data_IF_417835756159
#
_entry.id   IF_417835756159
#
_cell.length_a   1.000
_cell.length_b   1.000
_cell.length_c   1.000
_cell.angle_alpha   90.00
_cell.angle_beta   90.00
_cell.angle_gamma   90.00
#
_symmetry.space_group_name_H-M   'P 1'
#
loop_
_entity.id
_entity.type
_entity.pdbx_description
1 polymer ?
#
# COMPACT_ATOMS: atom_id res chain seq x y z
N UNK A 1 39.96 -41.75 -29.53
CA UNK A 1 39.24 -40.49 -29.74
C UNK A 1 37.62 -40.74 -30.14
N UNK A 2 37.09 -41.43 -29.86
CA UNK A 2 36.31 -41.06 -28.13
C UNK A 2 36.02 -39.77 -28.61
N UNK A 3 34.45 -39.90 -28.61
CA UNK A 3 33.17 -39.76 -28.54
C UNK A 3 32.53 -39.25 -27.47
N UNK A 4 31.60 -38.56 -28.14
CA UNK A 4 30.37 -37.99 -26.76
C UNK A 4 29.36 -37.23 -27.98
N UNK A 5 28.51 -37.87 -28.43
CA UNK A 5 27.25 -37.39 -28.66
C UNK A 5 26.23 -37.94 -26.69
N UNK A 6 26.25 -36.38 -26.60
CA UNK A 6 25.41 -36.32 -24.96
C UNK A 6 24.57 -35.28 -25.01
N UNK A 7 23.31 -35.17 -26.04
CA UNK A 7 22.20 -34.06 -25.67
C UNK A 7 21.39 -35.15 -24.74
N UNK A 8 21.75 -36.24 -24.37
CA UNK A 8 20.67 -36.60 -24.02
C UNK A 8 20.08 -36.44 -22.08
N UNK A 9 18.74 -35.84 -21.96
CA UNK A 9 18.47 -36.13 -21.16
C UNK A 9 19.20 -37.12 -19.82
N UNK A 10 19.07 -35.91 -18.73
CA UNK A 10 18.99 -36.11 -17.37
C UNK A 10 18.12 -34.98 -16.33
N UNK A 11 16.99 -35.26 -16.08
CA UNK A 11 16.37 -34.80 -14.54
C UNK A 11 15.56 -33.95 -14.34
N UNK A 12 14.38 -33.98 -15.05
CA UNK A 12 13.77 -33.99 -13.95
C UNK A 12 12.88 -33.24 -13.06
N UNK A 13 12.08 -32.22 -12.72
CA UNK A 13 11.22 -32.34 -11.55
C UNK A 13 11.84 -31.11 -10.95
N UNK A 14 11.17 -29.99 -10.64
CA UNK A 14 10.90 -29.16 -9.59
C UNK A 14 9.73 -28.32 -9.85
N UNK A 15 8.78 -29.04 -9.80
CA UNK A 15 7.14 -28.40 -9.72
C UNK A 15 7.96 -27.86 -7.89
N UNK A 16 8.02 -25.98 -7.51
CA UNK A 16 7.50 -25.38 -6.46
C UNK A 16 6.96 -24.47 -6.80
N UNK A 17 5.48 -24.72 -7.10
CA UNK A 17 4.53 -23.69 -6.02
C UNK A 17 4.86 -22.51 -5.60
N UNK A 18 4.67 -21.27 -6.36
CA UNK A 18 5.23 -19.85 -6.14
C UNK A 18 3.16 -19.62 -5.49
N UNK A 19 3.36 -20.23 -4.10
CA UNK A 19 2.27 -19.50 -3.52
C UNK A 19 2.06 -18.09 -3.63
N UNK A 20 1.08 -17.50 -3.68
CA UNK A 20 0.63 -16.42 -3.35
C UNK A 20 0.84 -15.87 -1.65
N UNK A 21 2.12 -15.20 -1.76
CA UNK A 21 2.54 -14.61 -0.35
C UNK A 21 1.22 -13.78 -0.08
N UNK A 22 0.54 -14.57 1.13
CA UNK A 22 -0.79 -14.45 2.04
C UNK A 22 -0.22 -12.97 2.31
N UNK A 23 -1.24 -11.77 2.96
CA UNK A 23 -0.88 -10.91 3.23
C UNK A 23 -1.16 -11.46 5.38
N UNK A 24 0.02 -10.94 5.68
CA UNK A 24 0.27 -11.01 7.28
C UNK A 24 -0.80 -10.75 7.96
N UNK A 25 -1.81 -11.31 8.23
CA UNK A 25 -2.67 -10.46 9.33
C UNK A 25 -2.75 -10.52 10.68
N UNK A 26 -1.99 -9.57 11.43
CA UNK A 26 -1.65 -10.10 12.94
C UNK A 26 -2.86 -9.79 13.47
N UNK A 27 -4.20 -10.49 13.29
CA UNK A 27 -5.06 -10.59 14.48
C UNK A 27 -4.63 -10.43 16.36
N UNK A 28 -4.13 -9.99 16.54
CA UNK A 28 -4.01 -9.90 18.04
C UNK A 28 -5.47 -10.38 18.93
N UNK A 29 -5.49 -11.85 19.56
CA UNK A 29 -7.07 -11.84 20.07
C UNK A 29 -7.46 -10.94 21.45
N UNK A 30 -7.91 -10.19 21.17
CA UNK A 30 -8.65 -9.05 22.09
C UNK A 30 -8.92 -10.07 23.54
N UNK A 31 -8.26 -9.59 24.64
CA UNK A 31 -8.97 -10.21 26.17
C UNK A 31 -10.53 -9.86 25.91
N UNK A 32 -10.89 -10.57 26.06
CA UNK A 32 -12.71 -10.18 26.44
C UNK A 32 -12.79 -9.31 27.90
N UNK A 33 -13.32 -8.46 27.68
CA UNK A 33 -13.82 -7.27 28.59
C UNK A 33 -12.95 -5.89 28.66
N UNK A 34 -12.13 -5.62 28.00
CA UNK A 34 -11.46 -4.05 27.92
C UNK A 34 -12.08 -3.31 26.51
N UNK A 35 -13.00 -2.08 26.84
CA UNK A 35 -13.16 -1.37 25.35
C UNK A 35 -11.76 -0.86 25.16
N UNK A 36 -10.70 -1.25 24.38
CA UNK A 36 -10.10 -0.67 24.18
C UNK A 36 -10.25 -0.77 22.46
N UNK A 37 -10.28 0.60 22.33
CA UNK A 37 -10.81 1.17 20.66
C UNK A 37 -9.25 0.18 19.83
N UNK A 38 -10.15 -0.76 19.10
CA UNK A 38 -9.24 -1.27 17.94
C UNK A 38 -8.95 -0.54 16.90
N UNK A 39 -7.63 0.16 16.02
CA UNK A 39 -7.12 0.43 15.16
C UNK A 39 -7.33 -0.23 13.98
N UNK A 40 -7.89 -0.66 12.49
CA UNK A 40 -7.89 -1.22 11.71
C UNK A 40 -7.09 -1.12 10.62
N UNK A 41 -5.67 -1.03 10.55
CA UNK A 41 -4.90 -0.81 9.17
C UNK A 41 -4.42 -2.08 8.50
N UNK A 42 -5.01 -1.19 6.97
CA UNK A 42 -4.70 -1.81 6.18
C UNK A 42 -3.59 -1.47 5.29
N UNK A 43 -2.41 -2.35 4.64
CA UNK A 43 -0.99 -1.94 3.69
C UNK A 43 -1.89 -2.13 2.11
N UNK A 44 -1.65 -1.48 1.47
CA UNK A 44 -1.71 -2.00 -0.21
C UNK A 44 0.13 -2.66 -0.41
N UNK A 45 -0.33 -2.94 -1.66
CA UNK A 45 1.08 -3.16 -2.32
C UNK A 45 1.54 -1.87 -3.03
N UNK A 46 3.11 -2.10 -3.35
CA UNK A 46 3.60 -0.81 -4.16
C UNK A 46 3.19 -0.69 -5.55
N UNK A 47 1.80 0.03 -5.74
CA UNK A 47 0.89 0.18 -6.94
C UNK A 47 1.68 1.61 -7.65
N UNK A 48 2.22 1.83 -8.92
CA UNK A 48 1.76 2.99 -9.76
C UNK A 48 0.42 3.62 -10.00
N UNK A 49 0.45 4.79 -10.17
CA UNK A 49 -1.06 5.62 -10.63
C UNK A 49 -1.86 4.43 -11.58
N UNK A 50 -2.64 3.77 -11.33
CA UNK A 50 -3.82 3.24 -12.18
C UNK A 50 -4.59 4.05 -13.05
N UNK A 51 -4.81 3.73 -14.13
CA UNK A 51 -6.20 4.08 -15.14
C UNK A 51 -6.74 2.83 -14.67
N UNK A 52 -6.22 1.50 -14.65
CA UNK A 52 -7.01 0.21 -15.02
C UNK A 52 -7.28 -0.37 -13.76
N UNK A 53 -8.68 -1.15 -13.79
CA UNK A 53 -8.81 -1.40 -12.01
C UNK A 53 -7.88 -2.55 -11.41
N UNK A 54 -7.70 -2.33 -10.41
CA UNK A 54 -6.84 -2.91 -9.66
C UNK A 54 -7.33 -4.22 -8.96
N UNK A 55 -7.11 -5.07 -9.46
CA UNK A 55 -8.15 -6.67 -8.55
C UNK A 55 -7.80 -6.39 -6.94
N UNK A 56 -6.28 -5.92 -6.79
CA UNK A 56 -5.63 -6.58 -5.20
C UNK A 56 -6.75 -5.39 -4.52
N UNK A 57 -7.49 -4.31 -4.84
CA UNK A 57 -7.84 -3.39 -4.12
C UNK A 57 -9.56 -3.85 -3.18
N UNK A 58 -10.22 -4.69 -4.28
CA UNK A 58 -11.07 -5.17 -3.65
C UNK A 58 -10.50 -6.71 -2.54
N UNK A 59 -9.49 -6.82 -2.11
CA UNK A 59 -8.82 -7.40 -1.04
C UNK A 59 -8.96 -6.59 0.02
N UNK A 60 -9.19 -5.19 0.04
CA UNK A 60 -9.16 -3.97 1.46
C UNK A 60 -10.49 -4.26 2.20
N UNK A 61 -10.40 -4.28 3.14
CA UNK A 61 -11.48 -4.86 4.25
C UNK A 61 -12.05 -3.30 4.53
N UNK A 62 -13.56 -3.28 4.49
CA UNK A 62 -14.39 -1.97 4.06
C UNK A 62 -14.46 -1.39 5.49
N UNK A 63 -14.23 -1.83 6.81
CA UNK A 63 -14.16 -1.80 8.13
C UNK A 63 -12.79 -0.87 8.49
N UNK A 64 -11.62 -0.88 7.40
CA UNK A 64 -10.63 -0.41 7.47
C UNK A 64 -10.56 1.23 7.88
N UNK A 65 -9.79 1.44 9.41
CA UNK A 65 -9.83 3.13 10.00
C UNK A 65 -8.56 3.47 9.35
N UNK A 66 -7.35 3.23 8.35
CA UNK A 66 -6.13 3.34 8.50
C UNK A 66 -5.89 2.73 6.86
N UNK A 67 -5.85 3.07 5.94
CA UNK A 67 -5.25 2.99 5.05
C UNK A 67 -3.54 3.50 4.41
N UNK A 68 -2.70 2.42 4.28
CA UNK A 68 -1.31 3.14 3.72
C UNK A 68 -1.16 2.42 2.75
N UNK A 69 -0.50 3.27 1.48
CA UNK A 69 -0.59 3.33 0.26
C UNK A 69 0.74 3.69 -0.06
N UNK A 70 0.99 3.61 -1.56
CA UNK A 70 2.57 3.99 -2.24
C UNK A 70 2.28 4.92 -2.93
N UNK A 71 1.62 5.22 -3.39
CA UNK A 71 1.46 6.97 -3.97
C UNK A 71 0.00 7.08 -3.43
N UNK A 72 -0.14 8.64 -3.72
CA UNK A 72 -1.33 9.22 -3.41
C UNK A 72 -2.79 9.11 -4.15
N UNK A 73 -3.53 9.52 -3.16
CA UNK A 73 -5.10 9.24 -3.72
C UNK A 73 -5.07 10.55 -4.40
N UNK A 74 -5.58 10.40 -6.00
CA UNK A 74 -6.67 11.57 -6.45
C UNK A 74 -6.87 12.19 -6.11
N UNK A 75 -6.62 13.58 -6.54
CA UNK A 75 -7.10 14.91 -5.61
C UNK A 75 -6.95 15.07 -4.60
N UNK A 76 -5.81 14.70 -3.75
CA UNK A 76 -5.31 15.09 -2.17
C UNK A 76 -3.70 14.94 -1.95
N UNK A 77 -3.40 15.62 -1.62
CA UNK A 77 -1.99 15.89 -1.89
C UNK A 77 -0.95 14.81 -2.29
N UNK A 78 -1.44 15.33 -3.84
CA UNK A 78 -0.56 14.58 -5.08
C UNK A 78 0.16 15.02 -6.16
N UNK A 79 -0.07 16.16 -5.92
CA UNK A 79 0.70 17.05 -6.96
C UNK A 79 0.46 16.55 -8.21
N UNK A 80 -1.00 16.50 -8.47
CA UNK A 80 -1.71 16.08 -9.85
C UNK A 80 -1.02 14.63 -10.27
N UNK A 81 -0.44 13.67 -9.44
CA UNK A 81 -0.02 12.68 -9.59
C UNK A 81 -0.38 11.17 -9.26
N UNK A 82 -1.80 11.72 -8.55
CA UNK A 82 -2.63 10.52 -7.62
C UNK A 82 -3.39 9.48 -8.35
N UNK A 83 -3.63 8.58 -7.62
CA UNK A 83 -4.50 6.81 -8.38
C UNK A 83 -6.05 7.50 -8.26
N UNK A 84 -6.44 7.13 -9.31
CA UNK A 84 -7.79 7.36 -9.57
C UNK A 84 -8.61 5.81 -9.22
N UNK A 85 -8.14 4.93 -9.03
CA UNK A 85 -8.56 3.45 -8.76
C UNK A 85 -7.99 3.84 -7.44
N UNK A 86 -7.42 4.59 -7.14
CA UNK A 86 -7.18 4.18 -5.30
C UNK A 86 -8.23 5.42 -4.97
N UNK A 87 -9.03 6.52 -5.33
CA UNK A 87 -10.09 7.36 -5.28
C UNK A 87 -11.00 6.87 -5.20
N UNK A 88 -11.26 5.67 -5.82
CA UNK A 88 -12.77 4.90 -6.33
C UNK A 88 -12.51 3.93 -5.05
N UNK A 89 -11.39 3.36 -4.43
CA UNK A 89 -11.22 2.34 -3.07
C UNK A 89 -11.57 3.49 -2.16
N UNK A 90 -10.73 4.59 -2.03
CA UNK A 90 -11.34 5.61 -0.92
C UNK A 90 -12.44 6.18 -0.54
N UNK A 91 -13.49 6.22 -2.05
CA UNK A 91 -14.46 6.93 -1.82
C UNK A 91 -15.67 5.93 -1.41
N UNK A 92 -15.27 4.46 -1.66
CA UNK A 92 -16.02 3.10 -1.34
C UNK A 92 -15.67 2.50 0.00
N UNK A 93 -14.59 2.93 1.04
CA UNK A 93 -14.48 2.10 2.08
C UNK A 93 -14.43 3.44 3.66
N UNK A 94 -14.56 4.76 2.49
CA UNK A 94 -13.99 5.89 3.63
C UNK A 94 -13.11 5.91 4.97
N UNK A 95 -12.10 5.61 4.98
CA UNK A 95 -11.45 5.45 6.26
C UNK A 95 -11.08 6.77 7.03
N UNK A 96 -10.81 6.64 8.16
CA UNK A 96 -10.39 7.63 8.79
C UNK A 96 -9.05 8.46 8.12
N UNK A 97 -8.13 7.79 8.11
CA UNK A 97 -6.58 7.84 7.70
C UNK A 97 -6.58 7.38 6.22
N UNK A 98 -5.79 8.03 5.41
CA UNK A 98 -5.34 7.58 4.35
C UNK A 98 -3.77 8.34 3.82
N UNK A 99 -2.75 7.33 4.23
CA UNK A 99 -1.70 7.67 4.69
C UNK A 99 -0.48 6.77 3.11
N UNK A 100 0.04 7.95 2.15
CA UNK A 100 0.80 8.14 0.94
C UNK A 100 1.99 8.57 1.11
N UNK A 101 2.81 8.39 -0.04
CA UNK A 101 4.06 9.17 -0.09
C UNK A 101 4.69 9.49 -1.41
N UNK A 102 5.85 8.81 -1.98
CA UNK A 102 6.43 8.84 -3.24
C UNK A 102 6.69 10.31 -4.21
N UNK A 103 5.52 10.77 -3.90
CA UNK A 103 5.48 12.34 -4.61
C UNK A 103 5.85 13.82 -3.26
N UNK A 104 7.26 14.19 -3.97
CA UNK A 104 7.94 14.83 -2.89
C UNK A 104 7.66 15.71 -2.51
N UNK A 105 7.59 16.57 -3.72
CA UNK A 105 7.02 18.29 -3.66
C UNK A 105 5.52 18.20 -3.40
N UNK A 106 4.76 17.34 -3.49
CA UNK A 106 2.97 17.21 -2.80
C UNK A 106 3.04 16.87 -1.26
N UNK A 107 4.32 16.95 -0.58
CA UNK A 107 4.40 16.47 1.19
C UNK A 107 3.10 17.59 2.28
N UNK A 108 2.61 16.54 2.85
CA UNK A 108 1.36 17.36 2.95
C UNK A 108 0.26 17.25 3.86
N UNK A 109 -0.58 17.17 4.27
CA UNK A 109 -1.81 16.98 5.37
C UNK A 109 -3.32 17.61 4.59
N UNK A 110 -4.05 17.25 4.03
CA UNK A 110 -5.50 17.58 3.56
C UNK A 110 -6.75 17.12 4.24
N UNK A 111 -7.69 17.56 4.77
CA UNK A 111 -8.68 16.69 5.20
C UNK A 111 -10.01 17.24 4.40
N UNK A 112 -10.62 15.80 4.06
CA UNK A 112 -11.91 16.37 2.66
C UNK A 112 -12.65 14.80 3.48
N UNK A 113 -14.24 15.13 3.39
CA UNK A 113 -15.09 14.32 3.36
C UNK A 113 -14.95 13.65 4.65
N UNK A 114 -14.57 14.09 5.77
CA UNK A 114 -14.44 12.76 7.09
C UNK A 114 -13.15 12.19 6.97
N UNK A 115 -12.52 12.23 5.79
CA UNK A 115 -11.06 11.50 5.75
C UNK A 115 -9.79 12.53 5.62
N UNK A 116 -8.86 12.04 6.45
CA UNK A 116 -7.61 12.61 6.46
C UNK A 116 -6.65 12.12 5.83
N UNK A 117 -5.83 12.85 4.88
CA UNK A 117 -5.07 12.16 3.56
C UNK A 117 -3.56 12.81 3.74
N UNK A 118 -2.68 12.23 4.15
CA UNK A 118 -1.37 12.00 4.28
C UNK A 118 -0.63 11.86 3.19
N UNK A 119 0.69 12.93 2.46
CA UNK A 119 1.61 12.70 1.69
C UNK A 119 2.94 12.51 2.55
N UNK A 120 3.40 12.01 3.20
CA UNK A 120 4.45 11.68 4.32
C UNK A 120 5.66 11.26 3.53
N UNK A 121 5.99 11.75 2.12
CA UNK A 121 7.30 11.69 1.36
C UNK A 121 8.05 12.86 2.27
N UNK A 122 9.24 12.09 2.45
CA UNK A 122 9.99 12.74 3.54
C UNK A 122 11.37 13.25 3.03
N UNK A 123 11.52 12.99 1.77
CA UNK A 123 12.79 13.20 0.96
C UNK A 123 11.74 14.84 0.11
N UNK A 124 12.92 15.24 -0.22
CA UNK A 124 12.58 17.01 -0.88
C UNK A 124 13.41 16.97 -1.92
N UNK A 125 14.55 16.51 -2.04
CA UNK A 125 15.60 17.00 -3.06
C UNK A 125 16.03 15.65 -3.41
N UNK A 126 15.69 14.86 -4.81
CA UNK A 126 16.53 13.87 -5.20
C UNK A 126 15.88 12.72 -4.26
N UNK A 127 16.80 11.59 -3.48
CA UNK A 127 16.65 10.70 -2.90
C UNK A 127 17.30 10.54 -1.30
N UNK A 128 18.19 11.51 -1.18
CA UNK A 128 19.24 11.11 -0.08
C UNK A 128 18.88 12.49 0.79
N UNK A 129 18.40 13.78 0.32
CA UNK A 129 17.49 14.46 1.53
C UNK A 129 16.45 14.13 2.21
N UNK A 130 16.40 13.85 3.44
CA UNK A 130 15.33 14.08 4.13
C UNK A 130 15.14 15.36 4.84
N UNK A 131 14.24 16.24 3.96
CA UNK A 131 14.05 17.72 3.98
C UNK A 131 12.48 17.77 4.49
N UNK A 132 11.90 17.06 5.13
CA UNK A 132 10.49 17.14 5.46
C UNK A 132 10.60 16.71 6.50
N UNK A 133 9.60 17.51 7.68
CA UNK A 133 9.46 17.23 9.74
C UNK A 133 8.76 15.97 9.31
N UNK A 134 8.15 15.52 10.39
CA UNK A 134 7.34 14.67 10.78
C UNK A 134 5.71 15.18 10.72
N UNK A 135 4.80 14.57 9.82
CA UNK A 135 3.39 14.63 10.06
C UNK A 135 3.25 13.99 11.35
N UNK A 136 2.36 15.02 11.99
CA UNK A 136 1.55 14.54 13.28
C UNK A 136 0.25 15.13 12.85
N UNK A 137 -0.88 13.77 13.27
CA UNK A 137 -1.96 13.87 12.75
C UNK A 137 -3.26 13.67 14.04
N UNK A 138 -4.05 14.17 14.24
CA UNK A 138 -4.99 13.67 15.49
C UNK A 138 -5.85 12.38 14.33
N UNK A 139 -6.27 11.57 15.04
CA UNK A 139 -7.89 10.31 15.05
C UNK A 139 -8.46 10.55 15.91
#
# INVERSE_FOLDING_TARGET
REGNVDEEQHRMSCATKHGAKRAHESTGKAAAGSDIPVVKIWGTNFFWPMTSPNPYYAQVPEDTDILICHGPVQGYVDGGKGCQELAKLVNHIQPRLVVSGHIHFAHGVEEAGGITYVNAANARKGHGDIGWGAVTVDL
#
